data_IF_473181358219
#
_entry.id   IF_473181358219
#
_cell.length_a   1.000
_cell.length_b   1.000
_cell.length_c   1.000
_cell.angle_alpha   90.00
_cell.angle_beta   90.00
_cell.angle_gamma   90.00
#
_symmetry.space_group_name_H-M   'P 1'
#
loop_
_entity.id
_entity.type
_entity.pdbx_description
1 polymer ?
#
# COMPACT_ATOMS: atom_id res chain seq x y z
N UNK A 1 -0.12 -7.85 -80.72
CA UNK A 1 -0.50 -8.92 -81.47
C UNK A 1 0.26 -10.44 -80.59
N UNK A 2 -0.51 -11.03 -79.57
CA UNK A 2 0.08 -12.30 -79.10
C UNK A 2 1.23 -12.94 -78.70
N UNK A 3 1.50 -12.91 -77.26
CA UNK A 3 1.25 -14.32 -77.02
C UNK A 3 2.63 -15.37 -76.97
N UNK A 4 3.48 -16.15 -76.35
CA UNK A 4 2.83 -16.34 -74.74
C UNK A 4 4.34 -17.03 -74.10
N UNK A 5 4.33 -17.25 -73.02
CA UNK A 5 4.68 -18.56 -72.09
C UNK A 5 5.82 -18.37 -70.97
N UNK A 6 5.59 -18.21 -69.62
CA UNK A 6 5.55 -18.69 -68.46
C UNK A 6 6.86 -20.02 -68.73
N UNK A 7 7.71 -20.11 -67.44
CA UNK A 7 7.85 -21.50 -66.13
C UNK A 7 8.62 -20.67 -65.00
N UNK A 8 7.90 -21.05 -64.15
CA UNK A 8 8.30 -21.66 -62.72
C UNK A 8 9.82 -21.39 -61.82
N UNK A 9 9.17 -20.75 -61.10
CA UNK A 9 10.12 -21.61 -59.33
C UNK A 9 11.66 -21.52 -59.68
N UNK A 10 12.20 -20.41 -58.91
CA UNK A 10 13.20 -20.89 -57.42
C UNK A 10 13.09 -20.14 -56.31
N UNK A 11 12.52 -20.89 -55.34
CA UNK A 11 12.44 -20.06 -53.80
C UNK A 11 13.84 -20.07 -53.36
N UNK A 12 14.71 -19.16 -53.29
CA UNK A 12 15.41 -18.72 -52.23
C UNK A 12 15.58 -18.47 -50.68
N UNK A 13 15.91 -19.70 -50.04
CA UNK A 13 15.51 -19.51 -48.66
C UNK A 13 16.67 -18.62 -47.85
N UNK A 14 16.63 -17.68 -46.60
CA UNK A 14 17.64 -17.51 -46.37
C UNK A 14 18.33 -16.38 -46.20
N UNK A 15 17.87 -15.53 -45.05
CA UNK A 15 18.56 -14.42 -44.39
C UNK A 15 17.91 -14.36 -42.65
N UNK A 16 17.80 -15.63 -42.00
CA UNK A 16 17.33 -15.05 -40.75
C UNK A 16 18.48 -13.76 -40.02
N UNK A 17 18.06 -13.29 -38.92
CA UNK A 17 18.70 -12.50 -38.14
C UNK A 17 17.44 -11.85 -37.13
N UNK A 18 17.18 -12.82 -36.06
CA UNK A 18 16.78 -12.57 -34.88
C UNK A 18 17.27 -11.32 -34.50
N UNK A 19 16.43 -10.24 -34.26
CA UNK A 19 16.62 -8.99 -33.14
C UNK A 19 15.58 -9.16 -32.53
N UNK A 20 15.84 -10.28 -31.26
CA UNK A 20 15.34 -10.30 -30.50
C UNK A 20 16.01 -10.29 -28.67
N UNK A 21 16.79 -9.59 -28.95
CA UNK A 21 17.32 -9.42 -27.65
C UNK A 21 17.67 -8.09 -27.56
N UNK A 22 17.24 -7.30 -26.78
CA UNK A 22 16.77 -5.79 -25.91
C UNK A 22 15.47 -5.38 -25.25
N UNK A 23 14.51 -6.19 -25.03
CA UNK A 23 13.69 -5.63 -23.82
C UNK A 23 13.59 -6.75 -22.34
N UNK A 24 14.88 -7.04 -22.53
CA UNK A 24 15.49 -7.32 -20.80
C UNK A 24 16.03 -6.84 -19.90
N UNK A 25 15.46 -5.47 -19.59
CA UNK A 25 16.31 -4.36 -18.52
C UNK A 25 15.85 -3.08 -18.83
N UNK A 26 14.97 -3.33 -19.11
CA UNK A 26 14.22 -1.84 -18.46
C UNK A 26 14.25 -1.59 -16.94
N UNK A 27 14.23 -0.93 -16.37
CA UNK A 27 14.26 -0.55 -14.83
C UNK A 27 12.84 -0.71 -15.24
N UNK A 28 11.98 -1.37 -14.52
CA UNK A 28 10.89 -0.93 -14.09
C UNK A 28 10.64 0.55 -13.33
N UNK A 29 10.30 1.13 -13.79
CA UNK A 29 10.26 2.34 -12.59
C UNK A 29 9.41 2.10 -11.50
N UNK A 30 9.41 2.28 -10.41
CA UNK A 30 9.20 2.26 -9.30
C UNK A 30 8.08 3.37 -9.48
N UNK A 31 7.07 2.69 -9.87
CA UNK A 31 5.87 3.60 -9.70
C UNK A 31 5.21 3.70 -8.61
N UNK A 32 4.80 4.99 -8.01
CA UNK A 32 4.37 5.13 -6.61
C UNK A 32 3.22 4.29 -6.17
N UNK A 33 2.98 3.21 -5.13
CA UNK A 33 1.82 2.33 -5.29
C UNK A 33 1.33 3.60 -4.26
N UNK A 34 -0.09 3.47 -4.46
CA UNK A 34 -1.57 3.58 -2.93
C UNK A 34 -1.55 2.45 -2.34
N UNK A 35 -1.27 2.89 -1.25
CA UNK A 35 -1.64 2.07 0.06
C UNK A 35 -2.99 2.49 0.72
N UNK A 36 -4.28 1.59 0.67
CA UNK A 36 -5.12 1.79 1.66
C UNK A 36 -5.19 1.23 2.73
N UNK A 37 -5.30 1.89 4.26
CA UNK A 37 -5.03 1.39 5.48
C UNK A 37 -6.00 1.65 5.85
N UNK A 38 -6.06 0.36 6.61
CA UNK A 38 -7.22 0.99 7.52
C UNK A 38 -7.12 0.04 9.39
N UNK A 39 -7.22 0.98 10.29
CA UNK A 39 -7.50 0.19 11.67
C UNK A 39 -8.19 0.81 12.08
N UNK A 40 -8.91 -0.08 13.49
CA UNK A 40 -9.92 0.03 13.85
C UNK A 40 -9.30 0.35 15.38
N UNK A 41 -9.51 1.40 16.31
CA UNK A 41 -9.63 1.51 17.36
C UNK A 41 -10.58 0.46 18.53
N UNK A 42 -10.00 -0.14 19.78
CA UNK A 42 -10.20 -1.42 20.70
C UNK A 42 -9.82 -1.23 21.56
N UNK A 43 -10.75 -1.13 22.76
CA UNK A 43 -10.55 -1.19 23.85
C UNK A 43 -10.66 -2.70 23.85
N UNK A 44 -9.02 -2.71 24.68
CA UNK A 44 -9.04 -4.75 24.60
C UNK A 44 -8.53 -5.06 26.10
N UNK A 45 -8.56 -6.35 26.62
CA UNK A 45 -7.98 -6.38 27.44
C UNK A 45 -6.79 -7.70 27.15
N UNK A 46 -5.58 -7.19 27.29
CA UNK A 46 -4.67 -7.45 26.96
C UNK A 46 -3.65 -8.18 27.87
N UNK A 47 -2.73 -9.64 27.97
CA UNK A 47 -2.56 -10.04 29.62
C UNK A 47 -1.24 -9.57 29.41
N UNK A 48 -0.31 -9.27 29.99
CA UNK A 48 0.92 -8.43 30.39
C UNK A 48 1.57 -9.11 31.03
N UNK A 49 2.00 -10.24 31.88
CA UNK A 49 2.38 -11.35 32.21
C UNK A 49 2.27 -12.65 32.47
N UNK A 50 3.28 -13.61 32.91
CA UNK A 50 2.98 -15.11 32.17
C UNK A 50 2.09 -15.77 33.40
N UNK A 51 1.68 -14.86 34.48
CA UNK A 51 0.65 -15.35 35.57
C UNK A 51 -0.91 -15.33 35.42
N UNK A 52 -1.12 -14.48 33.91
CA UNK A 52 -2.29 -14.12 33.97
C UNK A 52 -2.94 -12.72 34.29
N UNK A 53 -1.79 -11.94 34.40
CA UNK A 53 -2.20 -10.33 34.50
C UNK A 53 -2.97 -9.96 33.50
N UNK A 54 -4.00 -9.24 33.83
CA UNK A 54 -4.97 -8.40 32.65
C UNK A 54 -4.42 -7.04 32.68
N UNK A 55 -4.85 -6.54 31.85
CA UNK A 55 -4.53 -4.61 31.31
C UNK A 55 -5.55 -4.72 30.64
N UNK A 56 -6.54 -3.19 30.48
CA UNK A 56 -7.19 -2.32 29.82
C UNK A 56 -6.74 -1.97 28.66
N UNK A 57 -6.16 -1.83 27.71
CA UNK A 57 -5.72 -1.73 26.68
C UNK A 57 -6.10 -0.73 25.60
N UNK A 58 -6.06 0.00 24.96
CA UNK A 58 -6.03 1.05 23.63
C UNK A 58 -5.80 0.02 22.82
N UNK A 59 -5.87 -0.56 21.62
CA UNK A 59 -4.74 -1.18 20.81
C UNK A 59 -5.59 -0.78 19.50
N UNK A 60 -4.27 -1.08 18.60
CA UNK A 60 -5.15 -1.08 16.97
C UNK A 60 -5.42 -2.30 16.41
N UNK A 61 -6.50 -2.50 15.74
CA UNK A 61 -6.79 -4.00 15.50
C UNK A 61 -6.65 -5.09 16.49
N UNK A 62 -6.94 -4.56 18.02
CA UNK A 62 -6.63 -6.01 19.27
C UNK A 62 -5.49 -6.12 19.24
N UNK A 63 -4.38 -5.39 18.50
CA UNK A 63 -2.97 -5.77 18.84
C UNK A 63 -2.32 -4.59 20.07
N UNK A 64 -1.78 -5.20 20.57
CA UNK A 64 -0.43 -4.24 21.15
C UNK A 64 1.10 -5.23 20.96
N UNK A 65 2.08 -4.67 20.63
CA UNK A 65 1.85 -2.84 19.27
C UNK A 65 0.40 -3.57 18.50
N UNK A 66 0.71 -2.28 18.29
CA UNK A 66 -0.94 -2.65 16.76
C UNK A 66 0.07 -2.80 15.41
N UNK A 67 -0.70 -2.95 14.43
CA UNK A 67 -0.17 -3.81 13.01
C UNK A 67 1.28 -2.61 12.56
N UNK A 68 2.30 -3.61 12.01
CA UNK A 68 3.19 -2.85 11.83
C UNK A 68 2.74 -2.13 9.43
N UNK A 69 2.90 -0.36 9.54
CA UNK A 69 2.78 -0.02 8.00
C UNK A 69 3.69 -0.48 7.40
N UNK A 70 4.11 -1.10 6.30
CA UNK A 70 5.67 -0.76 5.78
C UNK A 70 4.84 -0.35 4.22
N UNK A 71 5.63 0.60 3.90
CA UNK A 71 5.57 1.52 2.32
C UNK A 71 6.77 1.11 2.08
N UNK A 72 7.14 1.96 0.63
CA UNK A 72 8.21 2.45 -0.29
C UNK A 72 8.21 4.01 0.17
N UNK A 73 9.58 4.56 0.50
CA UNK A 73 9.58 6.01 -0.13
C UNK A 73 9.11 6.28 -1.17
N UNK A 74 8.01 7.21 -1.53
CA UNK A 74 7.12 7.97 -2.75
C UNK A 74 5.93 7.10 -2.81
N UNK A 75 5.68 6.12 -1.77
CA UNK A 75 4.01 5.95 -2.20
C UNK A 75 3.33 6.81 -1.26
N UNK A 76 2.03 6.30 -1.70
CA UNK A 76 1.00 7.24 -0.81
C UNK A 76 0.04 6.64 0.26
N UNK A 77 -0.02 6.96 1.50
CA UNK A 77 -0.97 5.83 2.27
C UNK A 77 -2.28 6.94 2.31
N UNK A 78 -3.44 5.62 2.12
CA UNK A 78 -4.41 6.54 2.43
C UNK A 78 -5.11 5.69 3.84
N UNK A 79 -4.76 6.36 4.68
CA UNK A 79 -5.19 5.98 5.90
C UNK A 79 -6.91 6.23 6.44
N UNK A 80 -7.44 5.35 7.63
CA UNK A 80 -8.85 5.12 8.19
C UNK A 80 -8.45 4.94 9.40
N UNK A 81 -8.68 5.61 10.01
CA UNK A 81 -9.18 5.30 11.88
C UNK A 81 -10.72 5.46 11.76
N UNK A 82 -11.43 4.21 12.40
CA UNK A 82 -12.83 4.02 12.70
C UNK A 82 -12.96 3.52 14.14
N UNK A 83 -13.31 4.38 15.14
CA UNK A 83 -13.75 4.10 16.44
C UNK A 83 -14.82 3.26 16.42
N UNK A 84 -14.96 2.26 16.87
CA UNK A 84 -16.89 1.58 16.85
C UNK A 84 -17.53 2.14 17.97
N UNK A 85 -18.79 2.31 17.80
CA UNK A 85 -19.70 2.67 18.72
C UNK A 85 -19.84 2.05 20.49
N UNK A 86 -19.07 0.71 19.98
CA UNK A 86 -18.91 0.02 21.74
C UNK A 86 -17.79 0.81 22.32
N UNK A 87 -16.86 0.96 22.05
CA UNK A 87 -15.99 2.00 23.05
C UNK A 87 -16.46 2.85 23.23
N UNK A 88 -15.69 3.49 24.90
CA UNK A 88 -16.10 4.56 25.70
C UNK A 88 -15.35 5.71 25.28
N UNK A 89 -14.23 5.73 24.69
CA UNK A 89 -13.19 6.80 24.60
C UNK A 89 -12.98 7.25 23.16
N UNK A 90 -12.75 8.62 23.11
CA UNK A 90 -12.47 9.25 21.64
C UNK A 90 -10.71 8.76 21.45
N UNK A 91 -10.43 7.99 20.31
CA UNK A 91 -9.05 8.03 19.46
C UNK A 91 -8.77 8.47 18.85
N UNK A 92 -7.07 8.49 18.47
CA UNK A 92 -6.25 9.53 17.45
C UNK A 92 -5.77 8.45 17.06
N UNK A 93 -5.11 8.85 15.79
CA UNK A 93 -3.54 7.86 14.91
C UNK A 93 -2.97 9.14 14.46
N UNK A 94 -1.39 9.34 15.12
CA UNK A 94 -0.64 9.98 14.46
C UNK A 94 0.36 9.04 13.50
N UNK A 95 0.97 9.72 12.77
CA UNK A 95 1.73 8.89 11.69
C UNK A 95 3.24 9.91 11.83
N UNK A 96 4.23 9.92 12.44
CA UNK A 96 5.50 10.43 12.61
C UNK A 96 6.11 10.47 11.30
N UNK A 97 5.66 9.69 10.14
CA UNK A 97 5.97 9.73 8.54
C UNK A 97 5.57 10.76 8.01
N UNK A 98 4.48 11.21 8.31
CA UNK A 98 3.07 12.48 7.17
C UNK A 98 3.67 13.72 7.59
N UNK A 99 4.04 14.25 6.67
CA UNK A 99 3.90 16.01 6.71
C UNK A 99 3.14 16.31 6.02
N UNK A 100 1.28 16.27 7.17
CA UNK A 100 0.54 16.75 6.85
C UNK A 100 -0.38 17.70 7.92
N UNK A 101 -1.19 18.69 7.72
CA UNK A 101 -1.76 19.37 9.01
C UNK A 101 -2.49 18.36 10.04
N UNK A 102 -1.37 18.57 11.24
CA UNK A 102 -2.05 17.59 12.01
C UNK A 102 -3.10 17.93 12.93
N UNK A 103 -3.59 19.26 13.35
CA UNK A 103 -4.76 19.71 13.67
C UNK A 103 -6.01 19.40 13.11
N UNK A 104 -6.08 19.06 11.59
CA UNK A 104 -7.12 18.56 10.76
C UNK A 104 -6.99 17.31 11.14
N UNK A 105 -5.74 16.38 10.80
CA UNK A 105 -5.72 14.77 10.20
C UNK A 105 -5.75 13.41 11.40
N UNK A 106 -5.04 14.44 12.60
CA UNK A 106 -4.57 13.77 13.93
C UNK A 106 -5.65 14.42 15.04
N UNK A 107 -6.75 14.87 15.07
CA UNK A 107 -7.74 14.81 15.88
C UNK A 107 -8.77 13.93 16.36
N UNK A 108 -9.22 13.83 17.59
CA UNK A 108 -9.45 12.33 18.21
C UNK A 108 -11.19 12.46 17.63
N UNK A 109 -11.51 11.31 17.16
CA UNK A 109 -12.76 10.81 16.97
C UNK A 109 -13.95 9.97 17.93
N UNK A 110 -14.92 10.62 18.12
CA UNK A 110 -15.72 10.07 18.98
C UNK A 110 -15.94 8.60 18.83
N UNK A 111 -16.86 7.39 19.83
CA UNK A 111 -17.24 6.05 19.43
C UNK A 111 -18.20 6.41 18.52
N UNK A 112 -18.11 5.59 17.41
CA UNK A 112 -19.10 5.90 16.16
C UNK A 112 -18.72 6.64 15.08
N UNK A 113 -17.42 7.16 15.25
CA UNK A 113 -16.62 7.93 14.09
C UNK A 113 -15.68 7.52 13.40
N UNK A 114 -15.47 7.72 11.99
CA UNK A 114 -14.22 7.58 11.12
C UNK A 114 -13.54 8.46 11.00
N UNK A 115 -11.79 8.99 11.05
CA UNK A 115 -11.70 9.81 9.84
C UNK A 115 -10.73 8.52 8.80
N UNK A 116 -10.53 9.93 7.76
CA UNK A 116 -9.97 9.67 6.75
C UNK A 116 -8.85 10.44 6.46
N UNK A 117 -7.18 10.13 5.99
CA UNK A 117 -6.31 11.24 5.47
C UNK A 117 -5.30 10.53 4.76
N UNK A 118 -4.68 11.24 4.03
CA UNK A 118 -3.88 10.56 3.09
C UNK A 118 -2.90 11.44 2.91
N UNK A 119 -1.36 10.91 2.82
CA UNK A 119 -0.09 11.05 2.69
C UNK A 119 1.38 10.56 2.02
N UNK A 120 1.90 11.45 1.77
CA UNK A 120 2.77 10.70 0.61
C UNK A 120 4.10 10.34 1.28
N UNK A 121 4.70 9.21 1.61
CA UNK A 121 5.76 8.78 2.48
C UNK A 121 7.60 9.31 1.98
N UNK A 122 7.70 10.56 2.52
CA UNK A 122 8.72 11.13 1.77
C UNK A 122 9.99 11.09 2.16
N UNK A 123 10.40 10.07 3.47
CA UNK A 123 11.27 9.51 4.24
C UNK A 123 11.71 8.23 4.55
N UNK A 124 12.70 7.73 4.63
CA UNK A 124 12.64 6.41 4.71
C UNK A 124 13.16 6.53 6.45
N UNK A 125 12.50 5.47 6.82
CA UNK A 125 12.99 5.38 8.44
C UNK A 125 11.71 4.38 9.02
N UNK A 126 11.64 4.44 10.26
CA UNK A 126 10.95 3.75 10.79
C UNK A 126 10.11 4.98 12.40
#
# INVERSE_FOLDING_TARGET
>A
MMKRRSLHLMAIAGATALAMAGLMGLPSEASAKTHDIKMTALETEIVIEGTGTKYKAWTFNGQMPGPAVRVTEGDTVNFTLENPKTNFYPHAMDFHAAEIDFLKNYRAINPGETISFTFVAKKPGV
#
